data_IF_848727887465
#
_entry.id   IF_848727887465
#
_cell.length_a   1.000
_cell.length_b   1.000
_cell.length_c   1.000
_cell.angle_alpha   90.00
_cell.angle_beta   90.00
_cell.angle_gamma   90.00
#
_symmetry.space_group_name_H-M   'P 1'
#
loop_
_entity.id
_entity.type
_entity.pdbx_description
1 polymer ?
#
# COMPACT_ATOMS: atom_id res chain seq x y z
N UNK A 1 21.95 23.88 27.55
CA UNK A 1 22.53 22.26 26.97
C UNK A 1 21.96 21.16 27.08
N UNK A 2 22.10 20.01 25.97
CA UNK A 2 21.52 18.97 25.82
C UNK A 2 19.84 18.89 25.28
N UNK A 3 19.05 18.46 23.95
CA UNK A 3 20.20 17.98 23.20
C UNK A 3 19.19 18.22 21.71
N UNK A 4 19.57 18.37 20.43
CA UNK A 4 18.94 18.80 19.22
C UNK A 4 18.73 17.08 18.78
N UNK A 5 17.84 16.70 18.59
CA UNK A 5 17.95 14.46 18.13
C UNK A 5 16.82 14.91 17.38
N UNK A 6 16.84 16.16 16.33
CA UNK A 6 16.12 15.70 15.29
C UNK A 6 17.30 15.03 14.33
N UNK A 7 16.81 13.54 13.90
CA UNK A 7 17.70 13.32 12.82
C UNK A 7 17.77 13.83 11.19
N UNK A 8 18.02 13.89 10.11
CA UNK A 8 17.46 14.61 8.84
C UNK A 8 16.28 15.10 8.31
N UNK A 9 16.23 16.14 8.66
CA UNK A 9 15.01 16.68 8.25
C UNK A 9 14.48 16.52 6.75
N UNK A 10 14.60 15.25 6.46
CA UNK A 10 14.38 14.95 4.77
C UNK A 10 14.56 13.77 4.95
N UNK A 11 13.51 12.55 4.32
CA UNK A 11 13.24 11.21 3.95
C UNK A 11 14.40 11.24 3.19
N UNK A 12 14.95 9.57 2.86
CA UNK A 12 15.89 9.50 2.27
C UNK A 12 15.15 9.71 0.98
N UNK A 13 16.04 10.11 -0.13
CA UNK A 13 15.74 10.52 -1.80
C UNK A 13 15.30 9.31 -2.28
N UNK A 14 15.78 7.77 -1.78
CA UNK A 14 14.73 6.28 -1.97
C UNK A 14 13.19 6.21 -1.70
N UNK A 15 13.08 6.89 -0.37
CA UNK A 15 11.44 6.85 -0.46
C UNK A 15 10.81 7.84 -0.87
N UNK A 16 11.80 9.65 -1.39
CA UNK A 16 10.97 10.35 -2.28
C UNK A 16 10.83 10.42 -3.78
N UNK A 17 11.13 8.90 -3.87
CA UNK A 17 10.80 8.41 -5.33
C UNK A 17 9.39 7.60 -5.69
N UNK A 18 8.94 7.16 -4.56
CA UNK A 18 7.50 6.91 -4.34
C UNK A 18 6.54 7.54 -4.58
N UNK A 19 5.49 7.74 -5.84
CA UNK A 19 4.56 8.24 -6.24
C UNK A 19 3.37 7.97 -4.26
N UNK A 20 2.73 9.18 -4.83
CA UNK A 20 1.20 8.95 -3.71
C UNK A 20 0.24 8.91 -4.37
N UNK A 21 -0.91 8.30 -3.91
CA UNK A 21 -1.94 8.32 -4.53
C UNK A 21 -2.71 8.87 -4.98
N UNK A 22 -2.79 10.36 -4.68
CA UNK A 22 -3.13 11.47 -5.03
C UNK A 22 -2.53 12.17 -6.15
N UNK A 23 -1.26 11.94 -6.30
CA UNK A 23 -0.30 12.25 -7.84
C UNK A 23 -0.83 11.08 -8.58
N UNK A 24 -1.42 9.82 -8.82
CA UNK A 24 -1.78 9.24 -9.96
C UNK A 24 -3.06 8.96 -9.90
N UNK A 25 -3.78 10.41 -9.17
CA UNK A 25 -5.30 10.41 -9.43
C UNK A 25 -5.48 11.61 -10.35
N UNK A 26 -6.50 11.17 -11.00
CA UNK A 26 -7.39 12.48 -11.14
C UNK A 26 -8.34 13.47 -10.71
N UNK A 27 -8.66 14.30 -11.06
CA UNK A 27 -9.79 15.19 -10.07
C UNK A 27 -11.05 14.29 -10.72
N UNK A 28 -11.55 13.73 -11.88
CA UNK A 28 -12.77 12.77 -12.12
C UNK A 28 -13.00 11.48 -11.13
N UNK A 29 -11.31 10.81 -11.48
CA UNK A 29 -11.23 9.44 -10.97
C UNK A 29 -11.40 9.70 -9.47
N UNK A 30 -10.34 11.17 -8.42
CA UNK A 30 -11.40 11.09 -7.51
C UNK A 30 -12.18 11.50 -6.48
N UNK A 31 -12.64 11.74 -7.49
CA UNK A 31 -14.44 12.13 -6.99
C UNK A 31 -14.93 10.89 -7.49
N UNK A 32 -15.07 9.94 -8.29
CA UNK A 32 -15.33 8.75 -8.40
C UNK A 32 -14.99 7.48 -6.92
N UNK A 33 -13.43 7.51 -6.84
CA UNK A 33 -13.42 7.18 -5.78
C UNK A 33 -14.51 7.13 -4.29
N UNK A 34 -14.26 8.55 -4.17
CA UNK A 34 -15.03 8.80 -3.05
C UNK A 34 -16.24 8.51 -3.33
N UNK A 35 -17.05 8.56 -4.03
CA UNK A 35 -18.40 7.92 -4.24
C UNK A 35 -18.66 6.31 -4.02
N UNK A 36 -17.32 6.06 -4.83
CA UNK A 36 -17.72 4.34 -4.30
C UNK A 36 -17.12 4.25 -2.65
N UNK A 37 -16.73 4.62 -1.85
CA UNK A 37 -16.17 5.31 -0.61
C UNK A 37 -17.72 4.50 0.14
N UNK A 38 -17.94 5.73 0.24
CA UNK A 38 -19.29 6.05 0.84
C UNK A 38 -20.11 5.08 0.35
N UNK A 39 -20.36 4.34 -0.49
CA UNK A 39 -21.61 2.79 -1.00
C UNK A 39 -20.87 1.80 -0.69
N UNK A 40 -19.77 1.66 -0.72
CA UNK A 40 -18.90 0.18 -0.53
C UNK A 40 -18.27 -0.05 0.63
N UNK A 41 -17.38 0.80 1.11
CA UNK A 41 -16.70 0.55 2.25
C UNK A 41 -17.23 0.89 3.89
N UNK A 42 -17.21 -0.86 4.78
CA UNK A 42 -17.70 -0.92 5.61
C UNK A 42 -17.46 0.15 7.10
N UNK A 43 -16.21 1.02 6.67
CA UNK A 43 -15.47 1.86 8.00
C UNK A 43 -14.66 0.50 8.79
N UNK A 44 -14.92 -0.22 8.59
CA UNK A 44 -13.17 -0.55 9.36
C UNK A 44 -12.00 -0.16 8.87
N UNK A 45 -11.09 -0.01 9.62
CA UNK A 45 -10.21 0.48 9.59
C UNK A 45 -8.54 -0.83 8.90
N UNK A 46 -9.41 -1.77 9.21
CA UNK A 46 -8.26 -2.94 8.46
C UNK A 46 -9.41 -2.38 6.87
N UNK A 47 -9.99 -2.83 6.25
CA UNK A 47 -10.66 -2.93 5.53
C UNK A 47 -10.21 -2.02 4.55
N UNK A 48 -10.58 -0.44 5.37
CA UNK A 48 -10.08 1.12 4.80
C UNK A 48 -8.29 0.95 4.15
N UNK A 49 -7.68 0.05 4.81
CA UNK A 49 -5.96 -0.10 4.51
C UNK A 49 -6.26 -1.22 3.64
N UNK A 50 -6.88 -1.86 3.38
CA UNK A 50 -6.62 -2.39 1.95
C UNK A 50 -7.51 -1.99 0.71
N UNK A 51 -8.35 -1.35 0.71
CA UNK A 51 -8.92 -0.25 -0.56
C UNK A 51 -7.66 0.51 -0.80
N UNK A 52 -7.29 1.13 -0.08
CA UNK A 52 -6.26 2.25 -0.10
C UNK A 52 -4.98 1.86 -0.96
N UNK A 53 -4.48 0.40 -0.84
CA UNK A 53 -3.48 -0.54 -1.09
C UNK A 53 -3.84 -0.60 -2.53
N UNK A 54 -4.37 -1.20 -2.72
CA UNK A 54 -5.44 -1.93 -3.93
C UNK A 54 -5.26 -0.72 -4.93
N UNK A 55 -6.15 0.42 -4.51
CA UNK A 55 -6.02 1.32 -5.63
C UNK A 55 -4.64 2.02 -6.15
N UNK A 56 -3.83 2.14 -4.77
CA UNK A 56 -2.69 2.87 -5.12
C UNK A 56 -1.75 2.05 -6.23
N UNK A 57 -1.93 0.41 -5.83
CA UNK A 57 -1.16 -0.39 -6.85
C UNK A 57 -1.53 -0.26 -8.17
N UNK A 58 -3.34 -0.20 -8.20
CA UNK A 58 -3.43 -0.22 -9.37
C UNK A 58 -3.18 0.89 -10.25
N UNK A 59 -2.82 1.50 -10.07
CA UNK A 59 -2.63 2.82 -10.34
C UNK A 59 -1.05 3.18 -10.37
N UNK A 60 -0.19 2.14 -10.24
CA UNK A 60 1.21 2.09 -10.21
C UNK A 60 1.84 2.07 -11.80
N UNK A 61 2.66 3.24 -12.48
CA UNK A 61 2.77 3.22 -13.69
C UNK A 61 3.55 1.80 -13.93
N UNK A 62 5.06 1.13 -12.70
CA UNK A 62 6.19 0.37 -12.89
C UNK A 62 6.20 -0.63 -11.67
N UNK A 63 6.22 -1.54 -11.91
CA UNK A 63 5.90 -2.70 -10.67
C UNK A 63 7.27 -2.62 -9.99
N UNK A 64 8.07 -1.50 -10.22
CA UNK A 64 9.61 -1.42 -9.61
C UNK A 64 9.47 -0.75 -8.56
N UNK A 65 8.14 0.09 -8.86
CA UNK A 65 7.79 0.96 -7.25
C UNK A 65 7.15 -0.34 -5.89
N UNK A 66 6.42 -0.96 -6.53
CA UNK A 66 6.27 -1.99 -5.59
C UNK A 66 7.33 -3.02 -4.77
N UNK A 67 8.32 -3.50 -5.80
CA UNK A 67 9.34 -3.98 -4.53
C UNK A 67 10.41 -3.04 -3.89
N UNK A 68 10.47 -1.63 -4.72
CA UNK A 68 10.74 -0.96 -3.70
C UNK A 68 10.35 -0.60 -2.20
N UNK A 69 8.53 -0.12 -2.24
CA UNK A 69 7.67 -0.53 -1.10
C UNK A 69 8.16 -1.86 0.30
N UNK A 70 7.91 -2.38 -0.90
CA UNK A 70 8.34 -3.74 -0.17
C UNK A 70 9.47 -4.22 0.76
N UNK A 71 10.39 -3.42 0.05
CA UNK A 71 12.23 -3.55 0.95
C UNK A 71 12.26 -2.80 2.18
N UNK A 72 11.42 -2.23 2.76
CA UNK A 72 10.87 -0.59 3.79
C UNK A 72 10.07 -1.40 4.64
N UNK A 73 9.33 -2.80 4.08
CA UNK A 73 8.41 -3.21 5.30
C UNK A 73 9.19 -3.20 7.04
N UNK A 74 8.60 -3.15 8.21
CA UNK A 74 7.35 -3.35 8.61
C UNK A 74 6.56 -1.47 8.35
N UNK A 75 7.54 -0.39 7.45
CA UNK A 75 7.67 0.75 7.92
C UNK A 75 7.07 0.98 6.41
N UNK A 76 5.72 1.76 6.52
CA UNK A 76 5.56 2.82 5.26
C UNK A 76 6.14 3.88 5.32
N UNK A 77 6.17 4.35 4.38
CA UNK A 77 7.06 5.88 4.04
C UNK A 77 5.99 6.74 5.05
N UNK A 78 6.79 7.51 5.40
CA UNK A 78 5.87 8.95 5.90
C UNK A 78 4.95 9.57 4.89
N UNK A 79 5.21 9.95 3.58
CA UNK A 79 4.18 10.71 2.70
C UNK A 79 3.31 9.69 2.79
N UNK A 80 3.47 7.76 2.53
CA UNK A 80 2.64 7.04 2.30
C UNK A 80 1.20 7.54 3.16
N UNK A 81 2.21 7.09 4.47
CA UNK A 81 1.48 6.54 5.97
C UNK A 81 0.32 8.17 6.20
N UNK A 82 1.10 9.47 6.06
CA UNK A 82 0.80 10.59 6.10
C UNK A 82 -1.18 10.34 4.87
N UNK A 83 -0.96 9.94 3.82
CA UNK A 83 -1.60 9.92 3.35
C UNK A 83 -2.78 8.75 3.24
N UNK A 84 -3.03 7.74 3.90
CA UNK A 84 -3.29 6.94 3.80
C UNK A 84 -4.47 6.99 5.39
N UNK A 85 -3.43 7.72 6.30
CA UNK A 85 -4.02 8.20 7.49
C UNK A 85 -5.36 9.44 6.94
N UNK A 86 -4.88 9.95 6.38
CA UNK A 86 -5.96 11.21 5.92
C UNK A 86 -7.22 10.72 4.77
N UNK A 87 -6.51 9.71 3.68
CA UNK A 87 -7.64 8.79 3.37
C UNK A 87 -8.93 8.37 4.65
N UNK A 88 -7.99 7.43 5.38
CA UNK A 88 -8.69 7.26 6.51
C UNK A 88 -10.25 7.49 7.58
N UNK A 89 -9.38 8.71 7.72
CA UNK A 89 -10.09 9.66 8.24
C UNK A 89 -11.50 10.37 7.32
N UNK A 90 -11.50 10.13 6.18
CA UNK A 90 -12.56 9.92 5.55
C UNK A 90 -14.07 9.13 6.00
N UNK A 91 -13.80 8.32 6.75
CA UNK A 91 -14.67 7.17 6.65
C UNK A 91 -15.52 7.42 8.21
N UNK A 92 -15.13 8.86 8.97
CA UNK A 92 -15.47 8.76 10.45
C UNK A 92 -14.74 8.20 11.12
N UNK A 93 -13.47 7.29 10.66
CA UNK A 93 -12.36 6.72 11.97
C UNK A 93 -11.82 7.43 12.53
N UNK A 94 -12.35 9.02 13.20
CA UNK A 94 -11.95 9.72 13.62
C UNK A 94 -11.82 10.13 15.36
N UNK A 95 -11.16 9.37 16.19
CA UNK A 95 -11.24 9.45 17.61
C UNK A 95 -12.23 11.00 18.40
N UNK A 96 -13.61 10.49 18.70
CA UNK A 96 -14.32 12.11 19.17
C UNK A 96 -13.83 12.88 20.17
N UNK A 97 -11.98 12.67 20.29
CA UNK A 97 -11.57 13.91 21.24
C UNK A 97 -10.80 14.67 20.54
N UNK A 98 -10.09 14.41 19.47
CA UNK A 98 -9.40 15.57 18.62
C UNK A 98 -9.23 15.17 17.39
N UNK A 99 -10.29 14.81 16.70
CA UNK A 99 -10.69 14.39 15.15
C UNK A 99 -9.29 13.34 15.09
N UNK A 100 -9.01 13.01 15.90
CA UNK A 100 -7.26 12.02 15.57
C UNK A 100 -7.84 10.71 15.23
N UNK A 101 -7.66 9.78 14.39
CA UNK A 101 -7.43 8.03 14.53
C UNK A 101 -7.12 7.90 15.47
N UNK A 102 -7.63 6.73 16.26
CA UNK A 102 -7.11 6.50 17.94
C UNK A 102 -5.60 5.21 17.09
N UNK A 103 -5.23 5.32 17.87
CA UNK A 103 -3.85 3.75 18.43
C UNK A 103 -4.24 2.99 17.64
N UNK A 104 -5.17 2.37 17.92
CA UNK A 104 -5.47 1.13 17.95
C UNK A 104 -5.95 0.75 16.33
N UNK A 105 -6.86 1.84 15.64
CA UNK A 105 -7.46 1.75 14.52
C UNK A 105 -5.96 2.05 13.25
N UNK A 106 -5.27 3.20 13.88
CA UNK A 106 -4.07 3.23 13.43
C UNK A 106 -2.96 2.15 12.65
N UNK A 107 -2.66 1.07 13.46
CA UNK A 107 -2.48 -0.19 13.70
C UNK A 107 -3.38 -0.89 12.89
N UNK A 108 -3.93 -0.94 12.71
CA UNK A 108 -4.79 -2.07 12.00
C UNK A 108 -5.27 -1.64 10.32
N UNK A 109 -5.44 0.05 9.98
CA UNK A 109 -4.99 0.65 9.05
C UNK A 109 -3.80 0.20 8.44
N UNK A 110 -2.71 0.27 8.95
CA UNK A 110 -1.41 -0.20 8.14
C UNK A 110 -1.06 -1.69 8.02
N UNK A 111 -1.89 -2.52 9.00
CA UNK A 111 -2.10 -3.89 9.16
C UNK A 111 -2.65 -4.15 7.73
N UNK A 112 -3.71 -3.74 7.15
CA UNK A 112 -4.85 -3.92 5.93
C UNK A 112 -3.76 -3.32 4.65
N UNK A 113 -3.56 -2.21 5.21
CA UNK A 113 -2.35 -1.74 3.79
C UNK A 113 -1.10 -2.87 3.37
N UNK A 114 -0.30 -3.49 4.38
CA UNK A 114 0.21 -4.51 4.27
C UNK A 114 -0.32 -5.73 3.51
N UNK A 115 -1.58 -6.04 4.28
CA UNK A 115 -1.82 -7.44 4.13
C UNK A 115 -1.95 -7.27 2.71
N UNK A 116 -2.67 -6.15 1.99
CA UNK A 116 -3.09 -6.12 0.45
C UNK A 116 -1.77 -6.37 -0.26
N UNK A 117 -1.22 -5.44 -0.21
CA UNK A 117 0.43 -5.94 -0.83
C UNK A 117 1.00 -7.11 -1.17
N UNK A 118 0.82 -7.79 0.36
CA UNK A 118 1.66 -9.25 0.77
C UNK A 118 0.26 -10.25 -0.52
N UNK A 119 -0.66 -9.66 -0.65
CA UNK A 119 -1.78 -10.74 -0.91
C UNK A 119 -1.28 -10.54 -2.87
N UNK A 120 -1.31 -9.29 -3.64
CA UNK A 120 -0.95 -8.73 -4.53
C UNK A 120 0.53 -8.92 -4.88
N UNK A 121 1.60 -9.35 -4.08
CA UNK A 121 2.69 -9.57 -4.79
C UNK A 121 3.05 -10.75 -4.68
N UNK A 122 2.34 -11.96 -3.89
CA UNK A 122 2.40 -13.01 -3.70
C UNK A 122 1.53 -14.04 -4.90
N UNK A 123 0.47 -13.10 -5.64
CA UNK A 123 -0.51 -13.38 -6.70
C UNK A 123 0.78 -13.13 -7.98
N UNK A 124 1.89 -12.01 -8.12
CA UNK A 124 2.19 -11.86 -9.08
C UNK A 124 3.59 -12.82 -9.32
N UNK A 125 4.08 -12.97 -8.20
CA UNK A 125 5.12 -14.33 -8.32
C UNK A 125 4.86 -15.85 -8.61
N UNK A 126 3.10 -16.40 -8.25
CA UNK A 126 2.49 -17.57 -8.58
C UNK A 126 2.12 -17.58 -10.09
N UNK A 127 2.10 -16.90 -10.93
CA UNK A 127 2.49 -17.54 -12.92
C UNK A 127 3.67 -17.65 -13.08
N UNK A 128 4.61 -17.04 -12.61
CA UNK A 128 6.11 -17.21 -13.49
C UNK A 128 6.63 -18.77 -12.76
N UNK A 129 6.12 -19.42 -11.64
CA UNK A 129 6.69 -20.79 -10.81
C UNK A 129 5.99 -21.41 -11.64
N UNK A 130 4.62 -21.23 -12.10
CA UNK A 130 3.59 -22.55 -12.81
C UNK A 130 4.41 -22.81 -14.48
N UNK A 131 4.55 -21.63 -14.80
CA UNK A 131 5.39 -21.94 -16.60
C UNK A 131 7.45 -22.06 -16.34
N UNK A 132 7.43 -22.07 -15.33
CA UNK A 132 8.95 -22.77 -15.13
C UNK A 132 8.44 -24.57 -14.97
N UNK A 133 7.81 -24.64 -14.29
CA UNK A 133 7.37 -26.33 -13.87
C UNK A 133 7.10 -27.32 -15.11
N UNK A 134 6.24 -26.46 -16.18
CA UNK A 134 6.13 -27.03 -17.50
C UNK A 134 6.80 -27.09 -18.64
N UNK A 135 8.16 -25.88 -18.30
CA UNK A 135 9.38 -26.54 -19.24
C UNK A 135 10.16 -27.49 -18.74
N UNK A 136 9.79 -27.69 -17.39
CA UNK A 136 11.19 -28.73 -17.23
C UNK A 136 10.38 -29.96 -17.38
N UNK A 137 9.10 -30.02 -17.42
CA UNK A 137 8.41 -31.28 -17.50
C UNK A 137 8.53 -32.06 -19.52
N UNK A 138 8.86 -31.30 -20.28
CA UNK A 138 9.03 -31.53 -21.45
C UNK A 138 10.06 -32.07 -22.21
N UNK A 139 11.90 -32.24 -21.05
CA UNK A 139 12.66 -32.19 -21.19
C UNK A 139 13.13 -34.14 -20.58
N UNK A 140 12.22 -34.85 -20.88
CA UNK A 140 12.46 -36.36 -20.80
C UNK A 140 13.33 -36.78 -21.84
N UNK A 141 14.78 -37.33 -21.07
CA UNK A 141 15.45 -37.70 -22.20
C UNK A 141 15.01 -38.66 -23.71
N UNK A 142 15.26 -38.70 -24.84
CA UNK A 142 15.24 -39.59 -25.98
C UNK A 142 16.38 -40.52 -26.04
N UNK A 143 16.51 -41.66 -25.40
CA UNK A 143 17.64 -42.61 -25.22
C UNK A 143 17.24 -44.20 -24.78
N UNK A 144 16.81 -45.17 -24.84
CA UNK A 144 18.10 -46.08 -26.30
C UNK A 144 16.51 -46.86 -27.21
#
# INVERSE_FOLDING_TARGET
GWVERGGPLGEPPETASLPTLAQLTSAEQRWADREEDITTVGGDPFEVGQVFARRWMERLPETGHLQKLSALYPRIPHRIDGELLRYAARFGLLAHKDDQIDEHDRYAIRAGFWREIDVRTAADHAPAAERAAEKAGKSGPAGD
#
